data_IF_647172435831
#
_entry.id   IF_647172435831
#
_cell.length_a   1.000
_cell.length_b   1.000
_cell.length_c   1.000
_cell.angle_alpha   90.00
_cell.angle_beta   90.00
_cell.angle_gamma   90.00
#
_symmetry.space_group_name_H-M   'P 1'
#
loop_
_entity.id
_entity.type
_entity.pdbx_description
1 polymer ?
#
# COMPACT_ATOMS: atom_id res chain seq x y z
N UNK A 1 19.29 -42.56 -34.13
CA UNK A 1 20.22 -41.63 -33.05
C UNK A 1 20.12 -41.56 -32.47
N UNK A 2 21.20 -42.19 -31.13
CA UNK A 2 21.11 -42.13 -29.49
C UNK A 2 21.71 -40.99 -29.01
N UNK A 3 21.19 -40.35 -27.95
CA UNK A 3 21.71 -39.39 -27.04
C UNK A 3 21.30 -39.51 -25.81
N UNK A 4 21.34 -40.43 -24.68
CA UNK A 4 22.42 -39.77 -24.08
C UNK A 4 21.51 -38.95 -22.27
N UNK A 5 21.21 -39.41 -21.73
CA UNK A 5 21.09 -39.11 -20.71
C UNK A 5 22.29 -38.46 -19.79
N UNK A 6 22.32 -37.56 -18.96
CA UNK A 6 23.23 -37.49 -17.99
C UNK A 6 22.36 -37.17 -16.43
N UNK A 7 23.01 -38.09 -15.66
CA UNK A 7 22.61 -38.16 -14.31
C UNK A 7 23.37 -37.10 -13.09
N UNK A 8 22.85 -36.27 -12.65
CA UNK A 8 24.08 -35.48 -11.76
C UNK A 8 23.97 -36.17 -10.64
N UNK A 9 24.84 -37.18 -9.98
CA UNK A 9 24.60 -37.43 -8.81
C UNK A 9 25.28 -36.36 -7.58
N UNK A 10 24.92 -35.73 -7.27
CA UNK A 10 25.33 -34.57 -6.02
C UNK A 10 25.86 -35.92 -4.28
N UNK A 11 27.26 -35.51 -4.05
CA UNK A 11 27.80 -35.78 -2.95
C UNK A 11 27.32 -34.94 -1.84
N UNK A 12 26.57 -35.85 -0.55
CA UNK A 12 26.77 -34.64 0.70
C UNK A 12 28.31 -35.45 1.32
N UNK A 13 28.55 -34.29 1.57
CA UNK A 13 29.77 -34.08 2.83
C UNK A 13 28.86 -33.51 3.93
N UNK A 14 28.80 -35.16 5.05
CA UNK A 14 28.45 -34.20 6.78
C UNK A 14 29.83 -33.96 7.35
N UNK A 15 29.64 -32.30 7.77
CA UNK A 15 30.63 -31.99 8.54
C UNK A 15 30.10 -32.23 10.09
N UNK A 16 30.90 -33.10 11.10
CA UNK A 16 30.64 -33.11 12.19
C UNK A 16 31.55 -32.25 13.05
N UNK A 17 30.87 -30.90 13.61
CA UNK A 17 31.89 -29.98 14.27
C UNK A 17 31.23 -30.36 15.67
N UNK A 18 32.25 -31.29 16.44
CA UNK A 18 32.29 -31.76 18.30
C UNK A 18 32.71 -30.34 19.17
N UNK A 19 31.39 -30.17 19.07
CA UNK A 19 31.55 -29.07 21.07
C UNK A 19 32.07 -29.49 22.28
N UNK A 20 33.08 -28.69 22.12
CA UNK A 20 33.83 -29.32 23.77
C UNK A 20 32.70 -29.31 25.01
N UNK A 21 33.35 -30.46 26.09
CA UNK A 21 32.33 -30.37 27.48
C UNK A 21 32.36 -28.94 28.20
N UNK A 22 30.90 -28.42 28.74
CA UNK A 22 31.28 -27.48 29.26
C UNK A 22 31.71 -28.19 30.86
N UNK A 23 32.28 -27.28 31.98
CA UNK A 23 32.50 -27.07 33.12
C UNK A 23 31.58 -27.31 33.63
N UNK A 24 31.47 -28.94 35.28
CA UNK A 24 30.60 -28.92 36.36
C UNK A 24 30.66 -27.68 36.92
N UNK A 25 29.38 -27.39 37.12
CA UNK A 25 28.78 -26.46 38.23
C UNK A 25 28.84 -26.90 38.91
N UNK A 26 28.78 -26.24 40.21
CA UNK A 26 29.13 -26.46 41.76
C UNK A 26 28.00 -26.31 42.31
N UNK A 27 27.16 -27.28 42.41
CA UNK A 27 25.21 -26.88 43.35
C UNK A 27 25.56 -27.12 45.05
N UNK A 28 25.82 -26.13 45.46
CA UNK A 28 26.41 -26.09 47.03
C UNK A 28 25.46 -24.68 47.33
N UNK A 29 24.43 -24.43 47.56
CA UNK A 29 24.49 -23.08 48.11
C UNK A 29 22.42 -23.25 48.17
N UNK A 30 22.35 -23.01 49.44
CA UNK A 30 20.28 -23.06 49.93
C UNK A 30 20.65 -21.28 49.64
N UNK A 31 19.87 -21.35 48.94
CA UNK A 31 18.89 -19.35 48.84
C UNK A 31 18.34 -19.22 50.55
N UNK A 32 18.25 -18.71 51.16
CA UNK A 32 18.04 -17.66 52.23
C UNK A 32 16.49 -17.06 51.43
N UNK A 33 15.33 -17.40 52.57
CA UNK A 33 14.06 -16.87 51.68
C UNK A 33 14.01 -15.23 51.94
N UNK A 34 14.00 -14.06 50.97
CA UNK A 34 13.99 -12.64 51.09
C UNK A 34 12.43 -12.69 51.77
N UNK A 35 12.72 -11.23 52.58
CA UNK A 35 11.42 -10.75 52.79
C UNK A 35 10.64 -10.36 51.92
N UNK A 36 8.84 -10.43 52.41
CA UNK A 36 7.92 -9.87 51.77
C UNK A 36 8.24 -8.69 51.29
N UNK A 37 8.14 -7.80 50.15
CA UNK A 37 7.96 -6.50 49.83
C UNK A 37 6.79 -5.89 50.17
N UNK A 38 6.90 -4.60 51.43
CA UNK A 38 6.28 -3.81 51.65
C UNK A 38 4.86 -2.69 50.18
N UNK A 39 3.35 -3.23 50.28
CA UNK A 39 2.76 -2.74 49.16
C UNK A 39 3.35 -1.25 48.55
N UNK A 40 3.39 -1.02 47.89
CA UNK A 40 3.39 -0.17 46.68
C UNK A 40 2.05 1.02 46.89
N UNK A 41 1.80 1.87 46.61
CA UNK A 41 0.31 2.47 46.61
C UNK A 41 0.03 2.45 44.73
N UNK A 42 -1.07 2.25 44.77
CA UNK A 42 -1.51 2.12 43.03
C UNK A 42 -1.22 3.37 42.10
N UNK A 43 -0.30 2.95 41.48
CA UNK A 43 -0.45 4.54 40.07
C UNK A 43 -1.78 4.70 39.64
N UNK A 44 -2.53 5.62 38.95
CA UNK A 44 -3.31 5.93 38.19
C UNK A 44 -3.46 4.98 37.36
N UNK A 45 -4.37 4.87 36.29
CA UNK A 45 -4.81 4.29 35.67
C UNK A 45 -3.94 5.05 34.01
N UNK A 46 -3.34 4.29 33.26
CA UNK A 46 -2.66 4.46 31.89
C UNK A 46 -3.79 5.32 31.06
N UNK A 47 -4.01 6.57 31.12
CA UNK A 47 -4.74 7.27 29.70
C UNK A 47 -4.21 6.71 28.59
N UNK A 48 -5.62 5.48 27.92
CA UNK A 48 -5.86 5.06 26.80
C UNK A 48 -5.21 6.12 25.85
N UNK A 49 -4.43 4.99 24.96
CA UNK A 49 -3.63 5.55 23.37
C UNK A 49 -4.80 6.03 22.46
N UNK A 50 -4.29 7.71 22.42
CA UNK A 50 -5.45 7.92 21.66
C UNK A 50 -5.24 7.07 20.04
N UNK A 51 -6.60 6.62 19.60
CA UNK A 51 -6.49 5.44 18.75
C UNK A 51 -6.99 7.52 17.53
N UNK A 52 -5.95 7.47 17.25
CA UNK A 52 -6.14 8.66 15.80
C UNK A 52 -7.35 7.91 14.84
N UNK A 53 -8.60 8.46 14.74
CA UNK A 53 -9.63 8.60 14.14
C UNK A 53 -8.94 8.94 12.72
N UNK A 54 -8.41 7.99 11.92
CA UNK A 54 -8.01 8.41 10.56
C UNK A 54 -9.43 9.70 10.04
N UNK A 55 -9.35 11.03 10.00
CA UNK A 55 -10.41 11.68 9.77
C UNK A 55 -10.78 11.10 8.27
N UNK A 56 -11.47 10.93 7.95
CA UNK A 56 -11.87 10.13 6.61
C UNK A 56 -11.82 11.54 5.90
N UNK A 57 -11.66 11.00 4.74
CA UNK A 57 -11.40 12.46 3.50
C UNK A 57 -12.50 12.71 3.07
N UNK A 58 -13.60 12.95 3.39
CA UNK A 58 -14.53 13.62 3.87
C UNK A 58 -15.42 14.26 4.95
N UNK A 59 -14.48 14.48 5.88
CA UNK A 59 -14.72 14.91 7.58
C UNK A 59 -14.45 16.49 7.16
N UNK A 60 -15.16 17.61 6.97
CA UNK A 60 -15.17 18.49 6.87
C UNK A 60 -14.42 19.53 7.53
N UNK A 61 -13.87 19.13 8.64
CA UNK A 61 -13.10 19.86 9.60
C UNK A 61 -11.91 20.39 9.61
N UNK A 62 -10.88 19.73 8.80
CA UNK A 62 -9.75 20.10 8.73
C UNK A 62 -8.75 20.19 7.19
N UNK A 63 -9.99 20.24 6.33
CA UNK A 63 -9.03 20.57 4.97
C UNK A 63 -8.67 22.27 4.95
N UNK A 64 -7.37 22.52 4.53
CA UNK A 64 -7.05 23.67 4.14
C UNK A 64 -8.07 23.83 3.44
N UNK A 65 -9.45 25.59 4.18
CA UNK A 65 -10.24 26.51 2.99
C UNK A 65 -9.21 26.03 1.93
N UNK A 66 -9.83 25.38 0.74
CA UNK A 66 -9.69 25.67 -0.46
C UNK A 66 -10.31 26.86 -0.64
N UNK A 67 -10.22 27.48 -1.67
CA UNK A 67 -10.23 28.49 -2.04
C UNK A 67 -11.92 28.45 -2.75
N UNK A 68 -12.61 28.15 -2.76
CA UNK A 68 -14.08 27.66 -3.08
C UNK A 68 -14.53 28.68 -4.00
N UNK A 69 -13.30 29.14 -5.24
CA UNK A 69 -13.88 29.24 -6.29
C UNK A 69 -13.94 28.59 -7.14
N UNK A 70 -14.67 27.83 -8.07
CA UNK A 70 -13.83 27.07 -9.30
C UNK A 70 -12.51 27.53 -9.77
N UNK A 71 -12.36 26.84 -9.49
CA UNK A 71 -10.75 27.51 -10.59
C UNK A 71 -11.20 26.87 -11.49
N UNK A 72 -11.48 28.51 -12.42
CA UNK A 72 -11.38 27.88 -13.78
C UNK A 72 -10.38 27.70 -14.59
N UNK A 73 -10.65 26.78 -15.04
CA UNK A 73 -9.48 26.22 -16.17
C UNK A 73 -8.66 27.77 -16.99
N UNK A 74 -7.67 28.13 -16.53
CA UNK A 74 -7.24 29.67 -17.08
C UNK A 74 -7.89 29.67 -18.52
N UNK A 75 -7.83 28.32 -19.55
CA UNK A 75 -8.25 27.84 -20.85
C UNK A 75 -9.57 28.83 -20.78
N UNK A 76 -10.57 28.50 -20.00
CA UNK A 76 -11.92 28.64 -20.00
C UNK A 76 -12.45 29.75 -20.57
N UNK A 77 -11.92 31.25 -20.96
CA UNK A 77 -12.80 32.23 -20.95
C UNK A 77 -12.99 32.37 -22.26
N UNK A 78 -12.79 31.93 -23.37
CA UNK A 78 -13.66 31.54 -24.48
C UNK A 78 -14.70 30.66 -24.40
N UNK A 79 -15.57 31.19 -25.57
CA UNK A 79 -16.99 30.74 -25.65
C UNK A 79 -17.05 29.39 -26.26
N UNK A 80 -15.59 29.03 -26.49
CA UNK A 80 -15.63 27.08 -27.14
C UNK A 80 -15.94 26.03 -26.03
N UNK A 81 -15.79 24.85 -26.34
CA UNK A 81 -15.61 23.54 -25.85
C UNK A 81 -15.24 23.80 -24.44
N UNK A 82 -15.26 23.12 -23.03
CA UNK A 82 -14.99 23.66 -21.59
C UNK A 82 -14.56 21.89 -21.68
N UNK A 83 -12.87 21.84 -21.63
CA UNK A 83 -11.61 21.40 -21.87
C UNK A 83 -11.92 20.53 -20.24
N UNK A 84 -11.82 19.18 -19.57
CA UNK A 84 -11.48 18.68 -18.44
C UNK A 84 -10.01 18.28 -18.41
N UNK A 85 -9.33 17.95 -17.52
CA UNK A 85 -7.97 17.54 -17.42
C UNK A 85 -7.93 17.04 -16.30
N UNK A 86 -7.76 15.45 -16.14
CA UNK A 86 -6.76 14.77 -15.15
C UNK A 86 -5.78 14.76 -14.98
N UNK A 87 -5.29 15.09 -14.23
CA UNK A 87 -3.41 14.94 -14.05
C UNK A 87 -3.58 13.60 -12.87
N UNK A 88 -2.44 12.70 -14.03
CA UNK A 88 -1.71 11.38 -12.79
C UNK A 88 -0.64 11.76 -12.66
N UNK A 89 -0.11 10.78 -11.26
CA UNK A 89 1.42 10.59 -11.02
C UNK A 89 1.42 9.38 -11.38
N UNK A 90 2.06 8.47 -11.95
CA UNK A 90 2.80 7.73 -12.46
C UNK A 90 4.42 7.70 -11.57
N UNK A 91 4.15 6.55 -10.33
CA UNK A 91 5.49 6.18 -9.57
C UNK A 91 6.25 5.00 -10.13
N UNK A 92 7.65 4.93 -9.85
CA UNK A 92 8.08 3.65 -10.12
C UNK A 92 9.57 3.07 -9.19
N UNK A 93 9.56 2.45 -8.06
CA UNK A 93 10.37 2.11 -8.02
C UNK A 93 11.55 0.80 -7.92
N UNK A 94 12.76 1.27 -9.06
CA UNK A 94 13.74 0.97 -9.80
C UNK A 94 14.71 0.40 -8.84
N UNK A 95 14.79 -0.60 -8.40
CA UNK A 95 16.28 -1.37 -7.59
C UNK A 95 17.28 -1.83 -8.75
N UNK A 96 17.88 -0.79 -8.28
CA UNK A 96 19.96 -1.00 -9.34
C UNK A 96 20.42 -1.52 -8.73
N UNK A 97 21.85 -1.98 -9.45
CA UNK A 97 22.93 -2.02 -8.67
C UNK A 97 23.80 -0.84 -8.41
N UNK A 98 24.43 -0.51 -7.01
CA UNK A 98 25.31 0.49 -7.19
C UNK A 98 26.35 0.80 -7.82
N UNK A 99 26.74 -0.18 -8.44
CA UNK A 99 28.38 0.30 -9.23
C UNK A 99 27.75 0.63 -10.52
N UNK A 100 26.69 0.07 -11.19
CA UNK A 100 26.23 0.43 -12.28
C UNK A 100 25.58 2.02 -12.04
N UNK A 101 24.85 2.17 -10.93
CA UNK A 101 24.33 4.27 -10.77
C UNK A 101 25.54 4.86 -10.68
N UNK A 102 26.40 4.84 -10.04
CA UNK A 102 27.72 5.02 -9.72
C UNK A 102 28.61 5.40 -10.95
N UNK A 103 28.58 4.51 -11.78
CA UNK A 103 29.49 4.25 -12.88
C UNK A 103 28.55 5.29 -14.35
N UNK A 104 27.65 5.54 -13.46
CA UNK A 104 26.55 6.09 -14.61
C UNK A 104 26.91 7.96 -14.21
N UNK A 105 26.57 7.52 -12.56
CA UNK A 105 26.60 9.13 -12.55
C UNK A 105 27.92 9.96 -12.49
N UNK A 106 28.95 9.57 -12.55
CA UNK A 106 30.21 10.13 -12.86
C UNK A 106 30.81 10.51 -14.12
N UNK A 107 29.41 10.28 -15.01
CA UNK A 107 29.97 10.65 -16.37
C UNK A 107 28.57 11.50 -16.73
N UNK A 108 27.63 11.46 -16.35
CA UNK A 108 26.43 11.45 -16.39
C UNK A 108 25.53 12.68 -15.30
N UNK A 109 25.63 14.14 -15.52
CA UNK A 109 24.74 14.91 -14.24
C UNK A 109 23.20 14.33 -14.71
N UNK A 110 22.53 14.65 -13.37
CA UNK A 110 21.23 14.19 -13.31
C UNK A 110 20.54 15.24 -13.90
N UNK A 111 20.11 15.42 -14.90
CA UNK A 111 18.92 16.97 -15.27
C UNK A 111 17.88 16.84 -14.69
N UNK A 112 16.67 17.85 -14.93
CA UNK A 112 15.76 17.82 -13.65
C UNK A 112 14.37 16.75 -14.69
N UNK A 113 15.10 16.65 -16.16
CA UNK A 113 14.31 15.73 -17.14
C UNK A 113 15.15 14.69 -17.40
N UNK A 114 14.54 13.17 -16.52
CA UNK A 114 15.32 12.15 -16.20
C UNK A 114 14.74 11.33 -16.96
N UNK A 115 14.41 11.76 -18.72
CA UNK A 115 13.37 10.81 -19.45
C UNK A 115 15.17 10.20 -20.12
N UNK A 116 16.10 10.62 -20.22
CA UNK A 116 17.10 10.21 -20.80
C UNK A 116 17.62 8.82 -19.75
N UNK A 117 17.65 9.44 -18.58
CA UNK A 117 18.01 8.74 -17.07
C UNK A 117 17.46 7.20 -17.11
N UNK A 118 15.80 7.48 -16.96
CA UNK A 118 14.82 6.41 -17.08
C UNK A 118 14.90 5.51 -18.45
N UNK A 119 15.40 6.08 -19.51
CA UNK A 119 16.05 5.02 -20.87
C UNK A 119 17.17 4.29 -20.66
N UNK A 120 17.95 4.71 -19.81
CA UNK A 120 19.22 3.82 -19.65
C UNK A 120 18.99 2.69 -18.63
N UNK A 121 17.88 3.42 -17.64
CA UNK A 121 17.28 2.11 -16.69
C UNK A 121 16.97 1.19 -17.43
N UNK A 122 16.06 1.12 -17.89
CA UNK A 122 15.71 0.38 -18.92
C UNK A 122 16.52 -0.54 -19.87
N UNK A 123 17.52 -0.31 -20.14
CA UNK A 123 18.50 -0.95 -20.56
C UNK A 123 19.05 -1.71 -19.19
N UNK A 124 19.18 -0.94 -17.99
CA UNK A 124 19.90 -1.99 -16.85
C UNK A 124 19.11 -3.09 -16.23
N UNK A 125 17.80 -2.57 -16.67
CA UNK A 125 16.52 -3.93 -16.72
C UNK A 125 16.49 -5.26 -17.67
N UNK A 126 16.95 -4.90 -18.74
CA UNK A 126 17.00 -6.14 -19.76
C UNK A 126 18.23 -6.39 -19.51
N UNK A 127 19.37 -5.91 -18.86
CA UNK A 127 20.98 -6.42 -18.77
C UNK A 127 20.88 -7.25 -17.60
N UNK A 128 19.84 -7.00 -16.17
CA UNK A 128 19.78 -7.39 -15.59
C UNK A 128 20.94 -7.11 -14.28
N UNK A 129 20.82 -5.83 -14.80
CA UNK A 129 21.42 -5.16 -13.74
C UNK A 129 20.66 -3.50 -13.06
N UNK A 130 18.98 -4.07 -12.88
CA UNK A 130 18.21 -3.41 -12.81
C UNK A 130 16.75 -3.83 -12.40
N UNK A 131 15.94 -4.18 -11.67
CA UNK A 131 14.75 -4.78 -11.35
C UNK A 131 13.55 -3.49 -10.99
N UNK A 132 12.48 -3.51 -11.48
CA UNK A 132 11.48 -2.78 -11.03
C UNK A 132 10.29 -3.47 -10.15
N UNK A 133 10.39 -2.71 -9.04
CA UNK A 133 10.16 -3.31 -7.79
C UNK A 133 9.10 -3.23 -7.55
N UNK A 134 8.58 -1.73 -8.06
CA UNK A 134 6.90 -1.54 -8.09
C UNK A 134 6.36 -0.06 -9.17
N UNK A 135 5.20 -0.25 -9.06
CA UNK A 135 4.83 0.93 -9.93
C UNK A 135 3.38 1.24 -9.29
N UNK A 136 2.81 2.22 -9.25
CA UNK A 136 1.56 2.59 -9.12
C UNK A 136 1.11 4.00 -9.52
N UNK A 137 -0.12 4.44 -9.78
CA UNK A 137 -0.56 5.31 -9.97
C UNK A 137 -1.90 5.60 -9.86
N UNK A 138 -1.94 7.17 -9.82
CA UNK A 138 -2.75 8.04 -9.49
C UNK A 138 -3.62 9.09 -10.34
N UNK A 139 -4.99 8.82 -10.42
CA UNK A 139 -5.02 9.67 -11.23
C UNK A 139 -6.02 10.82 -10.15
N UNK A 140 -5.92 12.54 -10.80
CA UNK A 140 -7.10 13.36 -9.99
C UNK A 140 -6.78 14.29 -11.02
N UNK A 141 -7.78 15.21 -10.17
CA UNK A 141 -8.11 16.62 -10.54
C UNK A 141 -7.22 17.57 -10.64
N UNK A 142 -6.95 18.93 -11.26
CA UNK A 142 -5.57 19.91 -10.98
C UNK A 142 -6.22 20.24 -9.62
N UNK A 143 -5.40 21.04 -8.31
CA UNK A 143 -5.88 21.37 -7.36
C UNK A 143 -6.29 20.36 -6.87
N UNK A 144 -6.30 19.19 -6.36
CA UNK A 144 -7.24 18.58 -5.74
C UNK A 144 -6.46 17.07 -5.29
N UNK A 145 -5.76 16.65 -3.87
CA UNK A 145 -5.10 15.71 -3.64
C UNK A 145 -5.44 14.25 -3.94
N UNK A 146 -5.11 13.94 -4.52
CA UNK A 146 -5.25 12.30 -4.93
C UNK A 146 -3.92 11.05 -3.78
N UNK A 147 -4.81 10.53 -3.62
CA UNK A 147 -3.75 8.83 -2.88
C UNK A 147 -4.44 7.62 -3.41
N UNK A 148 -3.01 6.87 -3.41
CA UNK A 148 -3.37 4.97 -3.77
C UNK A 148 -2.71 4.61 -2.62
N UNK A 149 -3.23 4.01 -2.45
CA UNK A 149 -2.33 2.60 -1.72
C UNK A 149 -2.96 1.47 -1.61
N UNK A 150 -1.77 0.54 -1.10
CA UNK A 150 -1.63 -1.06 -1.54
C UNK A 150 -0.74 -1.41 -0.14
N UNK A 151 -1.70 -2.32 0.61
CA UNK A 151 -0.85 -2.07 1.66
C UNK A 151 -1.34 -3.46 2.37
N UNK A 152 -0.59 -4.81 3.24
CA UNK A 152 -0.56 -5.46 4.28
C UNK A 152 -1.05 -4.92 5.55
N UNK A 153 -2.08 -5.00 6.33
CA UNK A 153 -2.41 -4.66 7.58
C UNK A 153 -1.14 -5.77 8.34
N UNK A 154 0.20 -4.96 9.35
CA UNK A 154 0.30 -6.10 10.32
C UNK A 154 0.40 -4.93 11.49
N UNK A 155 -0.69 -6.18 12.25
CA UNK A 155 -0.72 -6.23 13.46
C UNK A 155 0.47 -6.58 14.77
N UNK A 156 0.60 -6.37 15.62
CA UNK A 156 1.87 -6.66 16.23
C UNK A 156 1.72 -6.17 17.89
N UNK A 157 2.31 -7.17 19.07
CA UNK A 157 2.07 -6.55 20.00
C UNK A 157 3.11 -5.11 20.24
N UNK A 158 2.45 -3.98 20.79
CA UNK A 158 3.48 -3.17 21.55
C UNK A 158 3.51 -2.92 22.73
N UNK A 159 2.83 -3.90 23.86
CA UNK A 159 3.72 -3.95 25.43
C UNK A 159 2.98 -5.00 25.45
N UNK A 160 3.74 -5.62 26.41
CA UNK A 160 3.79 -7.34 27.42
C UNK A 160 3.73 -7.02 28.71
N UNK A 161 2.89 -7.65 29.57
CA UNK A 161 2.94 -8.01 30.84
C UNK A 161 3.42 -9.29 31.08
N UNK A 162 4.19 -9.43 32.11
CA UNK A 162 4.41 -10.26 33.11
C UNK A 162 3.54 -11.91 33.23
N UNK A 163 3.90 -12.78 32.34
CA UNK A 163 2.71 -13.72 32.45
C UNK A 163 2.60 -14.60 33.54
N UNK A 164 2.02 -15.35 33.67
CA UNK A 164 1.54 -16.55 34.98
C UNK A 164 3.13 -17.71 35.28
N UNK A 165 3.67 -17.94 34.17
CA UNK A 165 4.91 -18.73 33.83
C UNK A 165 6.04 -17.86 33.62
N UNK A 166 6.30 -16.81 34.24
CA UNK A 166 6.63 -15.36 33.80
C UNK A 166 7.39 -15.05 32.35
N UNK A 167 6.77 -16.15 30.83
CA UNK A 167 6.93 -15.64 29.89
C UNK A 167 6.03 -14.25 29.41
N UNK A 168 6.67 -13.24 28.79
CA UNK A 168 5.84 -12.42 28.43
C UNK A 168 4.30 -12.71 27.17
N UNK A 169 3.66 -11.84 27.78
CA UNK A 169 2.04 -12.00 27.29
C UNK A 169 1.95 -10.54 26.65
N UNK A 170 0.97 -10.63 25.12
CA UNK A 170 1.19 -9.39 24.12
C UNK A 170 -0.03 -8.35 25.69
N UNK A 171 -0.10 -7.34 26.12
CA UNK A 171 -1.09 -6.95 26.66
C UNK A 171 -1.64 -5.82 25.61
N UNK A 172 -0.96 -5.10 24.73
CA UNK A 172 -1.31 -3.86 23.99
C UNK A 172 -1.10 -4.10 22.69
N UNK A 173 -1.59 -3.79 21.45
CA UNK A 173 -1.70 -3.83 20.14
C UNK A 173 -1.35 -2.83 19.03
N UNK A 174 -0.72 -2.87 18.39
CA UNK A 174 -0.14 -1.57 17.05
C UNK A 174 -0.22 -2.46 16.09
N UNK A 175 -0.59 -1.13 15.15
CA UNK A 175 -0.94 -1.68 13.25
C UNK A 175 0.18 -0.72 12.53
N UNK A 176 1.05 -1.42 11.80
CA UNK A 176 1.90 -1.16 10.48
C UNK A 176 1.12 -1.42 9.49
N UNK A 177 0.73 -0.41 8.50
CA UNK A 177 0.78 -0.43 7.11
C UNK A 177 1.56 -1.05 6.08
N UNK A 178 2.62 -2.34 5.69
CA UNK A 178 3.17 -2.50 4.34
C UNK A 178 2.95 -2.34 3.14
N UNK A 179 3.50 -1.54 2.83
CA UNK A 179 3.11 -1.39 0.78
C UNK A 179 3.60 -0.31 0.83
N UNK A 180 2.98 -0.06 -0.11
CA UNK A 180 2.75 1.22 -1.24
C UNK A 180 2.18 2.54 -1.38
N UNK A 181 2.39 3.29 -0.75
CA UNK A 181 1.68 4.43 -0.93
C UNK A 181 2.32 6.03 -1.71
N UNK A 182 1.11 6.46 -2.41
CA UNK A 182 1.44 7.98 -3.07
C UNK A 182 0.48 8.54 -2.57
N UNK A 183 0.58 9.32 -2.19
CA UNK A 183 -0.05 11.13 -2.15
C UNK A 183 0.75 12.21 -3.12
N UNK A 184 -0.24 12.72 -3.63
CA UNK A 184 -0.25 13.76 -4.80
C UNK A 184 -0.71 15.05 -4.81
N UNK A 185 -0.29 16.58 -5.04
CA UNK A 185 -1.39 17.42 -5.11
C UNK A 185 -0.48 18.28 -6.35
N UNK A 186 -1.39 17.86 -7.57
CA UNK A 186 -1.11 18.31 -8.66
C UNK A 186 -1.74 20.12 -8.89
N UNK A 187 -0.80 21.12 -9.39
CA UNK A 187 -1.49 22.04 -10.10
C UNK A 187 -0.94 22.45 -11.84
N UNK A 188 -2.58 22.22 -12.38
CA UNK A 188 -2.20 22.67 -13.97
C UNK A 188 -1.83 24.22 -14.03
N UNK A 189 -0.53 24.60 -14.68
CA UNK A 189 0.02 25.88 -14.85
C UNK A 189 -0.47 26.49 -16.18
N UNK A 190 -0.72 27.99 -16.36
CA UNK A 190 -1.26 28.12 -17.50
C UNK A 190 -0.33 27.95 -19.20
N UNK A 191 0.80 27.26 -18.66
CA UNK A 191 1.75 26.59 -20.12
C UNK A 191 1.38 25.61 -20.31
N UNK A 192 0.75 24.20 -19.57
CA UNK A 192 0.30 23.31 -19.21
C UNK A 192 1.14 22.36 -18.81
N UNK A 193 2.66 22.76 -18.19
CA UNK A 193 3.33 22.63 -17.06
C UNK A 193 2.32 21.83 -15.95
N UNK A 194 2.82 20.82 -14.97
CA UNK A 194 2.12 20.41 -13.88
C UNK A 194 3.21 20.91 -12.54
N UNK A 195 2.64 21.74 -12.03
CA UNK A 195 3.61 21.67 -10.48
C UNK A 195 2.81 20.89 -9.50
N UNK A 196 3.50 19.95 -8.80
CA UNK A 196 3.35 19.18 -7.78
C UNK A 196 4.20 18.91 -6.50
N UNK A 197 3.02 18.71 -5.47
CA UNK A 197 3.72 18.20 -4.51
C UNK A 197 3.28 16.51 -4.40
N UNK A 198 4.72 15.99 -4.09
CA UNK A 198 4.21 14.32 -4.00
C UNK A 198 5.22 13.45 -2.83
N UNK A 199 4.51 12.56 -2.37
CA UNK A 199 5.23 11.61 -1.21
C UNK A 199 4.91 10.42 -1.77
N UNK A 200 5.62 10.00 -1.55
CA UNK A 200 5.62 8.30 -2.16
C UNK A 200 6.80 7.62 -1.02
N UNK A 201 5.89 6.80 -0.05
CA UNK A 201 6.45 5.78 0.61
C UNK A 201 6.00 4.41 0.00
N UNK A 202 7.29 3.57 0.34
CA UNK A 202 7.44 1.90 -0.11
C UNK A 202 7.62 1.65 1.98
N UNK A 203 6.96 1.08 2.38
CA UNK A 203 7.42 -0.29 3.67
C UNK A 203 7.14 -1.24 3.36
N UNK A 204 8.32 -2.13 4.00
CA UNK A 204 8.30 -3.56 3.79
C UNK A 204 8.48 -4.04 5.05
N UNK A 205 8.14 -5.20 5.55
CA UNK A 205 8.34 -5.87 6.89
C UNK A 205 9.76 -7.00 6.99
N UNK A 206 10.82 -6.91 7.21
CA UNK A 206 12.08 -7.16 7.42
C UNK A 206 12.15 -8.58 8.06
N UNK A 207 10.85 -9.25 9.01
CA UNK A 207 10.90 -10.35 9.69
C UNK A 207 11.17 -9.57 11.44
N UNK A 208 11.40 -10.07 11.54
CA UNK A 208 11.14 -9.42 13.53
C UNK A 208 12.52 -9.44 14.49
N UNK A 209 12.30 -8.81 14.94
CA UNK A 209 13.35 -8.73 16.24
C UNK A 209 13.89 -9.57 17.37
N UNK A 210 14.40 -10.51 17.46
CA UNK A 210 14.26 -10.85 19.12
C UNK A 210 13.97 -10.57 20.09
N UNK A 211 13.17 -10.44 21.02
CA UNK A 211 13.33 -10.33 22.44
C UNK A 211 14.62 -11.39 23.17
N UNK A 212 15.76 -10.68 24.07
CA UNK A 212 16.35 -11.39 23.87
C UNK A 212 16.66 -13.10 23.97
N UNK A 213 17.64 -13.34 23.15
CA UNK A 213 17.22 -15.01 22.97
C UNK A 213 17.93 -15.69 24.25
N UNK A 214 17.46 -15.68 25.61
CA UNK A 214 18.27 -16.50 26.42
C UNK A 214 17.17 -17.10 27.45
N UNK A 215 15.87 -16.64 27.33
CA UNK A 215 14.32 -17.17 28.09
C UNK A 215 14.03 -18.52 27.72
N UNK A 216 14.30 -19.75 28.46
CA UNK A 216 13.73 -21.07 28.60
C UNK A 216 12.32 -21.01 28.31
N UNK A 217 12.39 -21.65 27.04
CA UNK A 217 10.65 -21.86 26.60
C UNK A 217 10.11 -20.70 25.77
N UNK A 218 10.71 -19.79 25.48
CA UNK A 218 10.10 -19.07 24.13
C UNK A 218 10.83 -19.55 22.67
N UNK A 219 9.68 -20.06 21.91
CA UNK A 219 9.84 -20.06 20.78
C UNK A 219 10.66 -18.92 19.92
N UNK A 220 11.36 -19.12 18.97
CA UNK A 220 11.69 -17.98 18.04
C UNK A 220 10.85 -17.18 17.87
N UNK A 221 9.66 -17.35 17.74
CA UNK A 221 8.19 -16.12 16.82
C UNK A 221 7.37 -15.98 17.84
N UNK A 222 7.59 -16.19 19.14
CA UNK A 222 6.60 -16.05 20.55
C UNK A 222 6.75 -14.83 20.76
N UNK A 223 7.70 -13.60 20.92
CA UNK A 223 7.72 -12.41 21.39
C UNK A 223 8.80 -11.97 20.26
N UNK A 224 8.26 -11.20 19.39
CA UNK A 224 8.62 -10.61 17.94
C UNK A 224 8.29 -8.74 17.84
N UNK A 225 9.27 -7.80 17.90
CA UNK A 225 9.27 -6.66 17.31
C UNK A 225 9.34 -6.49 16.57
N UNK A 226 8.20 -6.22 15.01
CA UNK A 226 8.50 -6.73 13.91
C UNK A 226 9.65 -5.25 13.23
N UNK A 227 10.20 -5.71 12.52
CA UNK A 227 11.45 -4.91 11.91
C UNK A 227 10.44 -4.17 10.50
N UNK A 228 10.05 -3.09 10.70
CA UNK A 228 9.59 -2.26 9.17
C UNK A 228 10.91 -1.37 8.79
N UNK A 229 11.15 -1.58 7.65
CA UNK A 229 11.69 -0.45 6.83
C UNK A 229 11.17 0.16 5.79
N UNK A 230 11.19 1.18 6.32
CA UNK A 230 10.59 2.51 4.98
C UNK A 230 11.44 3.14 4.32
N UNK A 231 11.11 3.22 2.61
CA UNK A 231 11.59 4.14 1.67
C UNK A 231 10.78 5.61 1.64
N UNK A 232 10.88 6.65 2.49
CA UNK A 232 10.27 8.04 1.81
C UNK A 232 10.50 9.14 1.08
N UNK A 233 10.22 9.03 0.26
CA UNK A 233 10.50 10.54 -1.02
C UNK A 233 9.70 11.66 -0.88
N UNK A 234 9.61 13.35 -0.19
CA UNK A 234 8.80 13.81 -0.52
C UNK A 234 9.14 15.22 -1.61
N UNK A 235 8.71 15.49 -2.57
CA UNK A 235 9.18 15.96 -3.34
C UNK A 235 8.19 16.93 -3.74
N UNK A 236 8.57 18.79 -4.24
CA UNK A 236 8.00 19.58 -4.80
C UNK A 236 8.76 19.64 -5.85
N UNK A 237 8.11 20.04 -7.16
CA UNK A 237 8.57 20.46 -8.60
C UNK A 237 7.71 20.60 -9.76
N UNK A 238 8.25 21.16 -10.92
CA UNK A 238 7.51 21.33 -12.04
C UNK A 238 8.17 20.88 -13.21
N UNK A 239 6.96 20.02 -13.87
CA UNK A 239 7.21 19.11 -14.88
C UNK A 239 6.23 19.09 -16.02
N UNK A 240 7.32 18.93 -17.17
CA UNK A 240 5.92 18.83 -18.64
C UNK A 240 5.39 17.50 -18.37
N UNK A 241 4.04 17.61 -18.86
CA UNK A 241 3.28 16.10 -19.17
C UNK A 241 4.15 15.22 -20.08
N UNK A 242 4.05 13.90 -19.58
CA UNK A 242 4.90 12.85 -19.89
C UNK A 242 6.44 12.80 -19.57
N UNK A 243 7.18 13.64 -18.97
CA UNK A 243 8.23 13.63 -18.48
C UNK A 243 8.68 13.04 -17.87
N UNK A 244 10.05 12.16 -17.91
CA UNK A 244 10.35 11.71 -16.18
C UNK A 244 11.11 12.80 -15.49
N UNK A 245 11.05 12.09 -13.93
CA UNK A 245 11.89 12.57 -13.04
C UNK A 245 12.54 11.75 -12.25
N UNK A 246 13.56 11.85 -11.79
CA UNK A 246 14.05 11.37 -10.26
C UNK A 246 13.76 11.87 -9.01
N UNK A 247 13.16 11.61 -8.58
CA UNK A 247 12.31 12.08 -7.33
C UNK A 247 13.66 12.00 -6.31
N UNK A 248 14.60 10.85 -6.17
CA UNK A 248 15.33 10.32 -4.97
C UNK A 248 16.09 9.01 -5.47
N UNK A 249 16.79 9.00 -4.59
CA UNK A 249 17.73 7.61 -4.81
C UNK A 249 17.89 7.21 -3.64
N UNK A 250 17.39 5.75 -3.06
CA UNK A 250 17.96 5.02 -1.20
C UNK A 250 17.94 3.74 -1.06
N UNK A 251 18.61 3.58 -0.29
CA UNK A 251 19.15 2.28 0.25
C UNK A 251 17.78 1.30 -0.05
N UNK A 252 17.92 0.44 -0.62
CA UNK A 252 16.68 -0.99 -1.26
C UNK A 252 16.30 -1.02 -0.03
N UNK A 253 14.96 -1.51 0.52
CA UNK A 253 14.00 -1.92 1.50
C UNK A 253 14.99 -3.43 2.32
N UNK A 254 15.79 -4.44 0.98
CA UNK A 254 16.39 -5.54 1.04
C UNK A 254 17.42 -5.66 1.82
N UNK A 255 18.04 -4.54 2.05
CA UNK A 255 19.60 -3.77 2.59
C UNK A 255 20.52 -4.66 1.66
N UNK A 256 20.45 -5.52 0.20
CA UNK A 256 21.66 -5.35 -0.66
C UNK A 256 22.51 -4.50 -0.38
N UNK A 257 23.01 -4.39 -0.28
CA UNK A 257 23.93 -3.07 0.02
C UNK A 257 24.97 -3.12 -1.06
N UNK A 258 24.71 -4.08 -2.39
CA UNK A 258 25.10 -3.92 -3.77
C UNK A 258 23.99 -3.06 -4.37
N UNK A 259 23.13 -2.89 -3.59
CA UNK A 259 21.56 -1.96 -4.98
C UNK A 259 21.35 -0.68 -4.21
N UNK A 260 20.93 0.36 -5.01
CA UNK A 260 19.99 1.59 -4.93
C UNK A 260 18.78 1.64 -5.09
N UNK A 261 17.28 2.13 -4.47
CA UNK A 261 15.97 2.00 -5.36
C UNK A 261 16.05 3.50 -6.10
N UNK A 262 16.31 3.41 -7.29
CA UNK A 262 15.47 4.88 -7.64
C UNK A 262 14.22 5.16 -7.69
N UNK A 263 14.05 6.34 -7.49
CA UNK A 263 12.43 6.54 -7.03
C UNK A 263 12.48 7.87 -8.38
N UNK A 264 11.38 6.94 -9.46
CA UNK A 264 10.87 7.39 -10.70
C UNK A 264 9.35 8.14 -10.47
N UNK A 265 9.38 9.48 -11.05
CA UNK A 265 7.86 9.96 -11.51
C UNK A 265 7.59 10.47 -12.53
N UNK A 266 6.67 10.19 -13.34
CA UNK A 266 6.37 10.80 -14.68
C UNK A 266 4.43 11.28 -14.46
N UNK A 267 4.45 12.59 -14.28
CA UNK A 267 3.08 13.23 -14.49
C UNK A 267 2.34 13.03 -16.03
N UNK A 268 1.04 12.74 -15.61
CA UNK A 268 0.99 11.91 -17.07
C UNK A 268 -0.69 13.56 -17.29
N UNK A 269 -1.08 13.92 -17.93
CA UNK A 269 -2.37 14.89 -18.66
C UNK A 269 -3.12 14.00 -19.24
N UNK A 270 -4.40 13.89 -18.53
CA UNK A 270 -5.41 13.35 -19.58
C UNK A 270 -6.74 14.05 -20.31
N UNK A 271 -6.47 14.90 -21.21
CA UNK A 271 -7.57 15.62 -21.46
C UNK A 271 -8.69 15.43 -22.19
N UNK A 272 -10.05 16.18 -22.19
CA UNK A 272 -10.94 15.51 -23.00
C UNK A 272 -11.79 17.30 -23.03
N UNK A 273 -12.68 17.07 -24.56
CA UNK A 273 -13.64 18.59 -24.78
C UNK A 273 -15.23 17.81 -24.13
N UNK A 274 -15.57 18.73 -23.86
CA UNK A 274 -16.74 18.57 -23.48
C UNK A 274 -17.92 19.32 -24.83
N UNK A 275 -18.07 18.81 -25.76
CA UNK A 275 -18.72 19.37 -26.80
C UNK A 275 -20.22 20.31 -26.47
N UNK A 276 -20.41 20.78 -25.13
CA UNK A 276 -21.49 21.21 -24.91
C UNK A 276 -22.82 20.51 -24.79
N UNK A 277 -23.60 21.13 -24.44
CA UNK A 277 -25.22 20.58 -24.83
C UNK A 277 -26.63 20.78 -24.04
N UNK A 278 -27.36 20.49 -24.24
CA UNK A 278 -28.63 21.00 -23.02
C UNK A 278 -28.39 20.03 -21.98
N UNK A 279 -28.66 20.79 -20.94
CA UNK A 279 -28.14 20.19 -19.28
C UNK A 279 -29.45 19.13 -19.52
N UNK A 280 -29.21 17.84 -18.78
CA UNK A 280 -30.56 16.70 -18.58
C UNK A 280 -31.79 17.29 -17.75
N UNK A 281 -32.93 16.67 -18.16
CA UNK A 281 -33.73 16.98 -17.27
C UNK A 281 -33.35 16.52 -15.30
N UNK A 282 -33.12 15.29 -15.59
CA UNK A 282 -32.50 14.82 -14.42
C UNK A 282 -30.56 14.72 -14.45
N UNK A 283 -30.20 15.16 -13.23
CA UNK A 283 -28.79 15.17 -13.23
C UNK A 283 -28.72 13.82 -12.66
N UNK A 284 -28.59 12.99 -13.37
CA UNK A 284 -28.05 11.31 -12.47
C UNK A 284 -27.70 10.00 -13.49
N UNK A 285 -26.96 9.45 -13.34
CA UNK A 285 -26.05 8.28 -13.72
C UNK A 285 -25.86 6.89 -13.33
N UNK A 286 -25.48 6.39 -13.81
CA UNK A 286 -24.88 5.00 -13.66
C UNK A 286 -23.24 5.30 -13.51
N UNK A 287 -23.26 4.64 -12.35
CA UNK A 287 -21.09 5.07 -11.96
C UNK A 287 -21.03 3.34 -11.83
N UNK A 288 -19.92 2.70 -12.86
CA UNK A 288 -19.39 1.53 -13.15
C UNK A 288 -18.13 1.27 -12.71
N UNK A 289 -17.77 1.17 -11.82
CA UNK A 289 -16.26 0.09 -10.98
C UNK A 289 -15.82 -0.97 -11.58
N UNK A 290 -14.88 -0.91 -12.59
CA UNK A 290 -13.85 -2.10 -12.88
C UNK A 290 -12.88 -2.19 -12.53
N UNK A 291 -12.19 -3.11 -11.61
CA UNK A 291 -11.01 -3.89 -11.21
C UNK A 291 -10.25 -5.18 -12.35
N UNK A 292 -9.45 -4.36 -12.94
CA UNK A 292 -8.65 -5.29 -13.83
C UNK A 292 -7.01 -5.66 -13.68
N UNK A 293 -6.94 -6.53 -13.51
CA UNK A 293 -6.04 -7.08 -13.27
C UNK A 293 -4.75 -7.34 -14.49
N UNK A 294 -3.56 -7.28 -14.63
CA UNK A 294 -3.18 -8.06 -15.58
C UNK A 294 -1.38 -7.70 -14.72
N UNK A 295 -0.46 -8.75 -15.66
CA UNK A 295 0.82 -8.36 -15.32
C UNK A 295 1.68 -7.24 -15.08
N UNK A 296 2.76 -6.72 -14.53
CA UNK A 296 3.47 -5.80 -14.92
C UNK A 296 4.25 -5.20 -16.10
N UNK A 297 4.42 -5.68 -17.06
CA UNK A 297 5.30 -6.13 -18.23
C UNK A 297 4.01 -5.24 -19.30
N UNK A 298 3.09 -5.87 -19.17
CA UNK A 298 1.43 -5.82 -19.82
C UNK A 298 1.01 -4.38 -19.50
N UNK A 299 1.17 -3.90 -18.69
CA UNK A 299 0.79 -2.73 -17.59
C UNK A 299 1.80 -1.69 -18.57
N UNK A 300 3.06 -1.81 -18.59
CA UNK A 300 4.26 -0.78 -18.84
C UNK A 300 4.14 -0.76 -20.40
N UNK A 301 3.86 -1.69 -20.98
CA UNK A 301 3.55 -1.49 -22.68
C UNK A 301 2.19 -0.66 -22.90
N UNK A 302 1.48 -0.60 -21.95
CA UNK A 302 0.29 0.40 -22.08
C UNK A 302 0.54 1.57 -21.98
N UNK A 303 1.40 2.21 -20.68
CA UNK A 303 1.52 3.26 -20.16
C UNK A 303 1.93 4.20 -21.24
N UNK A 304 2.63 3.55 -22.83
CA UNK A 304 2.81 4.69 -23.31
C UNK A 304 1.63 4.96 -24.56
N UNK A 305 0.59 4.31 -24.32
CA UNK A 305 -0.66 4.41 -24.95
C UNK A 305 -1.65 5.67 -24.52
N UNK A 306 -2.33 6.07 -25.35
CA UNK A 306 -3.19 7.01 -24.94
C UNK A 306 -4.23 6.71 -23.66
N UNK A 307 -4.44 7.10 -22.89
CA UNK A 307 -5.20 6.55 -21.38
C UNK A 307 -6.82 6.00 -22.05
N UNK A 308 -7.65 7.02 -22.67
CA UNK A 308 -8.55 6.96 -23.00
C UNK A 308 -9.13 5.41 -23.49
N UNK A 309 -8.24 4.61 -24.35
CA UNK A 309 -7.55 3.33 -24.92
C UNK A 309 -7.39 2.46 -24.05
N UNK A 310 -6.80 2.93 -22.59
CA UNK A 310 -5.93 1.84 -21.90
C UNK A 310 -6.86 0.75 -21.44
N UNK A 311 -8.02 1.04 -21.11
CA UNK A 311 -8.83 -0.30 -20.96
C UNK A 311 -9.36 -1.17 -21.78
N UNK A 312 -9.41 -1.10 -22.83
CA UNK A 312 -9.80 -1.73 -24.15
C UNK A 312 -8.23 -2.80 -24.26
N UNK A 313 -6.90 -1.61 -24.44
CA UNK A 313 -5.83 -2.33 -24.37
C UNK A 313 -5.77 -3.37 -23.82
N UNK A 314 -6.13 -3.09 -22.32
CA UNK A 314 -5.89 -4.08 -21.53
C UNK A 314 -6.74 -5.44 -22.04
N UNK A 315 -8.07 -5.16 -21.77
CA UNK A 315 -8.52 -6.46 -22.39
C UNK A 315 -8.48 -7.35 -23.27
N UNK A 316 -8.04 -6.62 -24.36
CA UNK A 316 -7.56 -7.26 -25.65
C UNK A 316 -5.85 -7.52 -25.39
N UNK A 317 -5.34 -7.34 -24.33
CA UNK A 317 -3.96 -7.86 -24.22
C UNK A 317 -3.92 -8.83 -23.51
N UNK A 318 -5.26 -9.61 -22.86
CA UNK A 318 -5.46 -10.95 -21.89
C UNK A 318 -5.68 -10.12 -20.29
N UNK A 319 -5.99 -9.08 -19.83
CA UNK A 319 -6.29 -8.78 -18.87
C UNK A 319 -7.41 -9.65 -18.36
N UNK A 320 -7.18 -9.54 -16.41
CA UNK A 320 -8.68 -10.46 -16.19
C UNK A 320 -9.43 -9.33 -15.35
N UNK A 321 -10.50 -8.98 -16.19
CA UNK A 321 -11.35 -8.08 -15.05
C UNK A 321 -11.91 -8.89 -13.36
N UNK A 322 -11.78 -8.59 -12.39
CA UNK A 322 -11.84 -9.27 -10.90
C UNK A 322 -12.87 -8.89 -10.72
N UNK A 323 -13.53 -8.06 -10.71
CA UNK A 323 -14.96 -7.28 -10.15
C UNK A 323 -15.04 -6.38 -10.65
N UNK A 324 -16.68 -6.29 -10.59
CA UNK A 324 -17.36 -4.98 -10.77
C UNK A 324 -18.77 -4.66 -9.85
N UNK A 325 -18.29 -3.45 -9.87
CA UNK A 325 -19.65 -2.75 -8.71
C UNK A 325 -20.59 -1.75 -9.81
N UNK A 326 -21.53 -1.17 -9.47
CA UNK A 326 -22.36 -0.77 -10.08
C UNK A 326 -23.21 0.10 -9.08
N UNK A 327 -23.38 1.38 -9.06
CA UNK A 327 -24.00 2.03 -8.13
C UNK A 327 -24.99 3.38 -8.72
N UNK A 328 -25.95 3.70 -8.50
CA UNK A 328 -27.09 5.31 -9.53
C UNK A 328 -26.81 5.86 -8.17
N UNK A 329 -26.78 7.60 -8.81
CA UNK A 329 -26.74 8.55 -8.04
C UNK A 329 -27.16 9.54 -8.92
N UNK A 330 -27.65 10.44 -8.17
CA UNK A 330 -28.08 11.93 -8.66
C UNK A 330 -27.23 13.05 -8.04
N UNK A 331 -26.74 13.51 -9.10
CA UNK A 331 -25.67 15.20 -8.70
C UNK A 331 -26.25 15.56 -7.42
N UNK A 332 -24.99 15.65 -6.99
CA UNK A 332 -24.93 16.50 -5.67
C UNK A 332 -25.17 15.18 -4.10
N UNK A 333 -25.80 14.08 -4.41
CA UNK A 333 -26.10 13.19 -3.57
C UNK A 333 -24.66 12.27 -3.33
N UNK A 334 -24.24 12.23 -2.25
CA UNK A 334 -23.65 10.95 -1.76
C UNK A 334 -24.37 9.64 -1.63
N UNK A 335 -23.72 8.45 -2.57
CA UNK A 335 -23.77 6.88 -2.62
C UNK A 335 -22.62 6.45 -1.93
N UNK A 336 -22.81 5.21 -1.36
CA UNK A 336 -22.27 4.52 -0.76
C UNK A 336 -22.93 2.84 -1.43
N UNK A 337 -21.78 1.89 -2.08
CA UNK A 337 -22.36 0.51 -2.12
C UNK A 337 -21.05 -0.15 -1.26
N UNK A 338 -21.93 -1.21 -0.54
CA UNK A 338 -21.09 -1.98 0.34
C UNK A 338 -21.11 -3.83 -0.11
N UNK A 339 -19.88 -4.08 -0.67
CA UNK A 339 -20.03 -5.79 -0.56
C UNK A 339 -18.98 -6.42 0.15
N UNK A 340 -19.31 -6.30 1.91
CA UNK A 340 -18.64 -6.54 2.99
C UNK A 340 -18.60 -7.74 3.80
N UNK A 341 -17.95 -8.25 4.21
CA UNK A 341 -18.28 -9.54 5.23
C UNK A 341 -17.45 -8.90 6.67
N UNK A 342 -17.68 -9.09 7.57
CA UNK A 342 -17.42 -9.01 9.12
C UNK A 342 -16.15 -9.85 9.74
N UNK A 343 -15.14 -9.33 9.35
CA UNK A 343 -14.40 -10.18 10.77
C UNK A 343 -14.26 -9.61 11.75
N UNK A 344 -14.77 -10.45 13.04
CA UNK A 344 -14.09 -10.28 14.48
C UNK A 344 -13.19 -10.47 14.70
N UNK A 345 -12.50 -9.82 15.38
CA UNK A 345 -10.85 -10.10 15.94
C UNK A 345 -11.11 -9.28 17.01
N UNK A 346 -9.85 -10.25 18.17
CA UNK A 346 -9.37 -9.79 19.41
C UNK A 346 -8.93 -8.70 19.09
N UNK A 347 -8.77 -7.43 20.11
CA UNK A 347 -8.13 -6.68 20.65
C UNK A 347 -7.73 -6.40 21.47
N UNK A 348 -7.97 -7.00 22.68
CA UNK A 348 -7.11 -7.13 24.13
C UNK A 348 -7.35 -8.53 24.91
N UNK A 349 -6.14 -9.11 25.44
CA UNK A 349 -6.21 -10.89 25.50
C UNK A 349 -5.52 -10.28 27.15
N UNK A 350 -7.02 -11.26 27.71
CA UNK A 350 -6.50 -11.60 29.56
C UNK A 350 -5.97 -12.66 29.57
N UNK A 351 -4.47 -13.00 30.13
CA UNK A 351 -4.05 -14.28 30.36
C UNK A 351 -4.79 -15.51 31.09
N UNK A 352 -5.52 -15.18 31.67
CA UNK A 352 -6.04 -16.05 32.77
C UNK A 352 -7.24 -16.82 32.34
N UNK A 353 -7.56 -18.06 31.68
CA UNK A 353 -8.42 -18.73 31.28
C UNK A 353 -8.64 -20.13 31.97
N UNK A 354 -9.48 -20.84 32.96
CA UNK A 354 -9.35 -22.21 33.40
C UNK A 354 -9.35 -23.06 32.16
N UNK A 355 -8.59 -22.92 30.82
CA UNK A 355 -8.44 -24.01 30.20
C UNK A 355 -6.93 -23.89 29.31
N UNK A 356 -6.13 -23.19 30.27
CA UNK A 356 -4.56 -22.92 29.71
C UNK A 356 -5.06 -21.72 28.59
N UNK A 357 -5.49 -21.28 27.75
CA UNK A 357 -5.50 -20.55 26.26
C UNK A 357 -6.21 -18.76 27.43
N UNK A 358 -5.41 -18.09 26.48
CA UNK A 358 -5.74 -16.60 26.73
C UNK A 358 -7.03 -16.41 26.25
N UNK A 359 -8.07 -15.48 27.24
CA UNK A 359 -9.51 -15.49 26.98
C UNK A 359 -9.43 -13.56 26.14
N UNK A 360 -10.27 -13.80 25.01
CA UNK A 360 -10.64 -12.57 24.53
C UNK A 360 -11.24 -11.28 25.79
N UNK A 361 -10.44 -10.52 25.65
CA UNK A 361 -10.80 -9.32 26.35
C UNK A 361 -12.00 -8.18 25.81
N UNK A 362 -11.24 -7.88 24.45
CA UNK A 362 -11.74 -6.90 23.80
C UNK A 362 -11.80 -7.95 22.35
N UNK A 363 -12.93 -6.76 21.34
CA UNK A 363 -12.83 -7.23 19.84
C UNK A 363 -13.53 -6.13 19.51
N UNK A 364 -12.54 -6.52 17.94
CA UNK A 364 -13.04 -5.08 17.10
C UNK A 364 -13.67 -6.10 15.78
N UNK A 365 -14.53 -5.06 15.65
CA UNK A 365 -15.11 -5.88 13.67
C UNK A 365 -14.63 -5.08 12.80
N UNK A 366 -13.70 -6.02 11.68
CA UNK A 366 -13.08 -5.51 10.80
C UNK A 366 -13.83 -5.93 9.39
N UNK A 367 -14.32 -4.81 8.64
CA UNK A 367 -15.06 -5.04 7.40
C UNK A 367 -13.85 -5.66 6.09
N UNK A 368 -14.15 -6.71 5.49
CA UNK A 368 -13.47 -6.99 3.96
C UNK A 368 -14.27 -7.21 2.95
N UNK A 369 -13.83 -7.28 1.83
CA UNK A 369 -14.26 -6.99 0.81
C UNK A 369 -14.62 -5.69 0.13
N UNK A 370 -15.43 -5.33 -1.02
CA UNK A 370 -15.73 -3.85 -1.44
C UNK A 370 -16.19 -2.53 -0.88
N UNK A 371 -15.86 -2.04 -0.77
CA UNK A 371 -16.46 -0.35 -0.24
C UNK A 371 -16.47 0.35 -1.32
N UNK A 372 -17.54 1.04 -1.84
CA UNK A 372 -17.35 2.59 -3.07
C UNK A 372 -17.90 3.31 -2.50
N UNK A 373 -17.20 4.97 -2.21
CA UNK A 373 -17.94 5.88 -1.73
C UNK A 373 -18.27 6.77 -2.82
N UNK A 374 -18.75 7.30 -3.07
CA UNK A 374 -18.95 8.07 -4.41
C UNK A 374 -19.96 9.88 -4.11
N UNK A 375 -19.14 10.85 -4.46
CA UNK A 375 -20.52 12.17 -4.27
C UNK A 375 -20.18 12.61 -5.97
N UNK A 376 -21.19 12.91 -6.76
CA UNK A 376 -20.92 13.08 -7.90
C UNK A 376 -21.70 14.73 -8.54
N UNK A 377 -20.67 14.91 -9.17
CA UNK A 377 -21.44 16.48 -9.77
C UNK A 377 -21.71 16.44 -10.79
N UNK A 378 -22.61 16.52 -11.92
CA UNK A 378 -23.01 17.08 -12.90
C UNK A 378 -22.65 18.38 -13.71
N UNK A 379 -21.95 18.10 -14.43
CA UNK A 379 -21.95 19.25 -15.68
C UNK A 379 -23.29 19.90 -16.34
N UNK A 380 -23.09 21.28 -16.63
CA UNK A 380 -24.85 21.58 -16.68
C UNK A 380 -24.80 21.36 -18.42
N UNK A 381 -23.56 20.74 -19.25
CA UNK A 381 -23.63 19.89 -20.53
C UNK A 381 -24.29 18.84 -20.77
N UNK A 382 -24.37 18.20 -19.32
CA UNK A 382 -24.60 16.94 -19.01
C UNK A 382 -23.75 16.10 -19.28
N UNK A 383 -22.09 16.45 -20.35
CA UNK A 383 -21.25 15.15 -20.73
C UNK A 383 -20.00 14.68 -19.95
N UNK A 384 -20.23 15.74 -19.39
CA UNK A 384 -19.07 15.20 -17.71
C UNK A 384 -19.19 15.19 -16.52
N UNK A 385 -18.88 14.56 -15.48
CA UNK A 385 -19.22 14.25 -14.11
C UNK A 385 -18.02 14.54 -13.20
N UNK A 386 -17.91 15.42 -12.44
CA UNK A 386 -17.45 16.06 -11.67
C UNK A 386 -17.41 14.54 -10.26
N UNK A 387 -16.62 13.79 -9.75
CA UNK A 387 -16.46 12.73 -8.90
C UNK A 387 -15.57 12.78 -7.93
N UNK A 388 -15.74 13.07 -6.99
CA UNK A 388 -15.18 12.33 -5.28
C UNK A 388 -15.34 11.11 -5.46
N UNK A 389 -14.46 10.37 -5.32
CA UNK A 389 -14.41 8.66 -5.07
C UNK A 389 -13.13 7.99 -4.24
N UNK A 390 -13.62 7.52 -3.15
CA UNK A 390 -13.15 6.34 -2.33
C UNK A 390 -13.47 5.12 -2.54
N UNK A 391 -12.77 4.45 -3.57
CA UNK A 391 -13.20 3.02 -3.24
C UNK A 391 -12.18 2.41 -2.96
N UNK A 392 -12.01 1.13 -2.04
CA UNK A 392 -11.30 0.60 -1.25
C UNK A 392 -11.72 -1.06 -1.43
N UNK A 393 -10.77 -1.73 -1.78
CA UNK A 393 -11.04 -3.69 -1.43
C UNK A 393 -10.32 -4.05 -0.16
N UNK A 394 -10.94 -4.57 0.62
CA UNK A 394 -10.06 -5.05 1.58
C UNK A 394 -10.10 -6.67 1.55
N UNK A 395 -8.68 -7.65 1.40
CA UNK A 395 -8.94 -9.04 1.63
C UNK A 395 -8.55 -9.46 3.09
N UNK A 396 -9.33 -10.67 3.35
CA UNK A 396 -8.15 -11.29 4.25
C UNK A 396 -7.46 -13.04 3.77
N UNK A 397 -6.06 -12.89 4.81
CA UNK A 397 -5.12 -13.68 4.09
C UNK A 397 -4.54 -14.77 5.58
N UNK A 398 -5.44 -14.71 6.42
CA UNK A 398 -5.07 -16.14 7.53
C UNK A 398 -4.34 -15.29 8.85
N UNK A 399 -3.89 -15.80 9.24
CA UNK A 399 -3.40 -15.34 10.81
C UNK A 399 -2.24 -15.62 10.98
N UNK A 400 -1.46 -14.47 11.94
CA UNK A 400 -0.59 -14.26 12.49
C UNK A 400 -0.54 -14.92 13.64
N UNK A 401 0.57 -15.53 14.10
CA UNK A 401 0.65 -15.82 15.65
C UNK A 401 1.82 -15.21 16.26
N UNK A 402 1.40 -14.63 17.91
CA UNK A 402 1.71 -13.88 18.30
C UNK A 402 1.75 -14.05 19.94
N UNK A 403 1.23 -15.51 20.02
CA UNK A 403 1.59 -16.24 21.12
C UNK A 403 1.37 -17.81 21.00
N UNK A 404 2.21 -18.32 21.65
CA UNK A 404 2.04 -19.96 21.93
C UNK A 404 1.54 -20.78 23.28
N UNK A 405 1.52 -21.41 23.51
CA UNK A 405 1.48 -22.20 24.59
C UNK A 405 1.90 -23.88 24.58
N UNK A 406 2.38 -24.15 25.52
CA UNK A 406 3.13 -25.60 25.43
C UNK A 406 2.05 -26.52 26.11
N UNK A 407 1.07 -27.57 25.10
CA UNK A 407 0.17 -28.23 25.84
C UNK A 407 -0.03 -29.58 25.10
N UNK A 408 -0.08 -30.39 25.91
CA UNK A 408 0.08 -31.51 25.52
C UNK A 408 1.22 -32.62 25.10
N UNK A 409 2.42 -31.91 25.21
CA UNK A 409 4.03 -31.83 24.37
C UNK A 409 3.78 -31.51 22.80
N UNK A 410 2.88 -30.52 22.71
CA UNK A 410 2.46 -29.54 21.11
C UNK A 410 2.46 -28.08 21.54
N UNK A 411 3.97 -27.21 20.57
CA UNK A 411 3.20 -25.93 20.34
C UNK A 411 1.83 -25.47 19.92
N UNK A 412 1.21 -24.98 20.83
CA UNK A 412 0.13 -24.63 20.09
C UNK A 412 -0.67 -22.53 20.26
N UNK A 413 -0.95 -22.22 18.72
CA UNK A 413 -1.27 -20.73 18.61
C UNK A 413 -2.27 -20.52 20.01
N UNK A 414 -2.07 -19.39 20.49
CA UNK A 414 -2.72 -19.49 22.21
C UNK A 414 -3.49 -17.61 21.70
N UNK A 415 -2.65 -16.54 20.91
CA UNK A 415 -2.86 -15.34 20.57
C UNK A 415 -3.00 -15.52 18.82
N UNK A 416 -3.47 -15.20 18.28
CA UNK A 416 -3.62 -14.48 16.52
C UNK A 416 -4.16 -13.74 16.50
N UNK A 417 -3.70 -13.17 15.21
CA UNK A 417 -4.12 -12.04 14.45
C UNK A 417 -4.15 -12.16 13.14
N UNK A 418 -5.50 -11.56 12.55
CA UNK A 418 -5.87 -11.53 10.83
C UNK A 418 -4.94 -10.88 10.39
N UNK A 419 -4.69 -11.21 9.45
CA UNK A 419 -4.09 -10.46 8.40
C UNK A 419 -5.03 -10.03 7.64
N UNK A 420 -4.62 -8.83 7.23
CA UNK A 420 -5.73 -7.98 5.94
C UNK A 420 -4.92 -7.51 4.73
N UNK A 421 -5.15 -7.22 3.51
CA UNK A 421 -4.49 -6.49 2.32
C UNK A 421 -5.49 -5.88 1.98
N UNK A 422 -5.20 -4.27 1.76
CA UNK A 422 -6.40 -3.31 1.39
C UNK A 422 -5.27 -2.62 -0.16
N UNK A 423 -6.53 -2.19 -0.40
CA UNK A 423 -5.91 -1.42 -2.03
C UNK A 423 -7.31 -0.44 -2.05
N UNK A 424 -6.41 0.83 -1.85
CA UNK A 424 -7.35 1.83 -1.74
C UNK A 424 -7.30 3.03 -2.91
N UNK A 425 -7.95 4.04 -3.58
CA UNK A 425 -7.86 4.95 -4.17
C UNK A 425 -8.84 5.92 -3.40
N UNK A 426 -8.30 7.18 -3.07
CA UNK A 426 -9.21 8.33 -2.58
C UNK A 426 -8.76 9.30 -3.89
N UNK A 427 -9.60 9.91 -4.66
CA UNK A 427 -9.49 11.15 -5.82
C UNK A 427 -10.05 11.86 -5.93
N UNK A 428 -10.23 13.06 -6.93
CA UNK A 428 -11.44 13.59 -7.47
C UNK A 428 -11.15 13.57 -9.29
N UNK A 429 -11.98 12.98 -9.40
CA UNK A 429 -11.72 13.03 -11.41
C UNK A 429 -13.48 13.71 -12.10
N UNK A 430 -12.62 14.46 -13.53
CA UNK A 430 -13.29 14.71 -14.06
C UNK A 430 -13.97 13.54 -14.92
N UNK A 431 -15.22 13.03 -15.23
CA UNK A 431 -15.23 11.23 -16.17
C UNK A 431 -16.04 12.13 -17.34
N UNK A 432 -15.13 11.95 -18.68
CA UNK A 432 -16.79 11.57 -19.64
C UNK A 432 -17.41 10.63 -19.60
N UNK A 433 -18.78 10.91 -20.15
CA UNK A 433 -20.21 9.86 -20.10
C UNK A 433 -19.57 9.05 -21.01
N UNK A 434 -19.61 7.67 -20.93
CA UNK A 434 -19.64 6.28 -21.64
C UNK A 434 -18.25 5.73 -22.02
N UNK A 435 -17.36 6.62 -21.05
CA UNK A 435 -16.37 6.55 -21.28
C UNK A 435 -15.13 6.21 -20.32
N UNK A 436 -14.52 4.98 -20.46
CA UNK A 436 -13.77 4.43 -18.86
C UNK A 436 -12.78 5.29 -18.53
N UNK A 437 -12.52 5.79 -17.26
CA UNK A 437 -11.52 6.75 -17.24
C UNK A 437 -10.82 5.51 -15.99
N UNK A 438 -9.02 5.56 -15.71
CA UNK A 438 -8.12 5.10 -14.94
C UNK A 438 -8.36 6.10 -14.20
N UNK A 439 -8.66 5.65 -12.75
CA UNK A 439 -8.47 6.22 -11.39
C UNK A 439 -7.12 6.32 -10.65
N UNK A 440 -6.95 4.40 -10.39
CA UNK A 440 -5.49 4.35 -10.09
C UNK A 440 -5.06 3.04 -10.60
N UNK A 441 -3.65 2.61 -10.16
CA UNK A 441 -3.15 1.28 -10.36
C UNK A 441 -2.23 0.61 -9.19
N UNK A 442 -2.59 -0.73 -8.30
CA UNK A 442 -2.15 -1.02 -7.26
C UNK A 442 -1.25 -2.82 -7.85
N UNK A 443 -0.74 -2.62 -6.62
CA UNK A 443 -0.35 -3.74 -6.94
C UNK A 443 -1.19 -4.99 -6.01
N UNK A 444 -1.78 -6.23 -6.03
CA UNK A 444 -2.89 -6.66 -4.97
C UNK A 444 -1.40 -7.41 -4.19
N UNK A 445 -2.51 -8.76 -3.49
CA UNK A 445 -1.41 -9.28 -2.77
C UNK A 445 -1.15 -10.94 -3.61
N UNK A 446 -0.35 -11.49 -3.25
CA UNK A 446 -0.19 -13.10 -3.30
C UNK A 446 -0.83 -13.95 -2.21
N UNK A 447 -0.92 -15.30 -2.17
CA UNK A 447 -1.34 -16.08 -1.86
C UNK A 447 -1.64 -15.78 -0.24
N UNK A 448 -0.53 -15.59 0.26
CA UNK A 448 -0.24 -15.11 1.84
C UNK A 448 -0.20 -13.82 2.43
N UNK A 449 -0.96 -13.06 1.38
CA UNK A 449 -1.16 -11.70 1.41
C UNK A 449 0.03 -10.94 1.29
N UNK A 450 1.03 -11.09 1.42
CA UNK A 450 2.59 -9.98 0.76
C UNK A 450 1.99 -9.37 -0.51
N UNK A 451 2.45 -8.12 -0.65
CA UNK A 451 2.71 -7.68 -2.08
C UNK A 451 3.06 -8.60 -3.35
N UNK A 452 2.29 -8.19 -4.41
CA UNK A 452 3.02 -8.93 -5.66
C UNK A 452 2.90 -7.44 -6.37
N UNK A 453 4.30 -7.65 -6.70
CA UNK A 453 4.36 -6.11 -7.79
C UNK A 453 4.66 -6.64 -9.02
N UNK A 454 4.64 -8.16 -9.18
CA UNK A 454 4.47 -8.94 -10.48
C UNK A 454 3.18 -8.52 -11.39
N UNK A 455 1.95 -8.42 -10.41
CA UNK A 455 0.76 -8.24 -11.09
C UNK A 455 0.45 -7.05 -10.59
N UNK A 456 -1.13 -6.25 -11.25
CA UNK A 456 -1.10 -5.26 -11.12
C UNK A 456 -2.81 -4.79 -11.18
N UNK A 457 -3.19 -4.16 -10.52
CA UNK A 457 -4.81 -4.36 -10.87
C UNK A 457 -5.05 -2.90 -11.13
N UNK A 458 -5.50 -2.46 -12.21
CA UNK A 458 -6.03 -0.89 -12.57
C UNK A 458 -7.46 -0.54 -11.97
N UNK A 459 -7.91 0.48 -11.38
CA UNK A 459 -9.00 0.89 -11.32
C UNK A 459 -9.43 1.32 -12.61
N UNK A 460 -10.88 1.42 -13.46
CA UNK A 460 -11.64 2.09 -14.15
C UNK A 460 -12.79 2.52 -13.53
N UNK A 461 -13.28 3.89 -13.42
CA UNK A 461 -14.97 4.44 -13.69
C UNK A 461 -15.47 4.31 -14.85
N UNK A 462 -16.80 4.24 -15.00
CA UNK A 462 -17.55 4.58 -15.85
C UNK A 462 -18.58 5.49 -16.06
N UNK A 463 -18.67 6.31 -16.41
CA UNK A 463 -20.22 6.82 -15.90
C UNK A 463 -21.45 6.74 -17.14
N UNK A 464 -22.14 6.03 -16.85
CA UNK A 464 -23.76 6.68 -18.03
C UNK A 464 -25.15 6.97 -17.20
N UNK A 465 -25.70 7.17 -17.89
CA UNK A 465 -27.09 8.02 -17.89
C UNK A 465 -27.71 6.88 -17.57
#
# INVERSE_FOLDING_TARGET
MKTRFLSLLTLAAVFTVGSPPLPAQDTGGTPKKPAAPKAVPSTPDPAAAPTEKANGPFDKKTSPKSATGPTTDPLANGGGPKVYTNIGLLTQWIDVKREVWQAWLDKNPVPLDATPLRKEVETWIAAGNAELAETTLVMGRPDMRAVVESFRSVWYPSEFEPGADSLPFPSAWDTRNVGARIEFDPILEGDRSISMAAASERVDYRGESPPRPEEPGVEPTDIRWPLFVSQSVTADGRFEPDQWALLGAETPLDRRQTHLTLIFVRPLADSFEDPGGKAPEVAQGVFKFEWIEADQISLNAWLGKPLADFRRAALEGGAKTLETRVLRCRSGNRAKVDAIEEVIRPTEFDEKGAGNFSLQAAMETYNIGISVEIDPTFEPSGNAVIVNLAPEWTTHHGEAVHHRQFIDGEWKPDVTSPIFYTMKTTTQLAVPLDTPMLAGVMSPPNAEGWIDSSRKVMLFLTVSR
#
